data_IF_882418717069
#
_entry.id   IF_882418717069
#
_cell.length_a   1.000
_cell.length_b   1.000
_cell.length_c   1.000
_cell.angle_alpha   90.00
_cell.angle_beta   90.00
_cell.angle_gamma   90.00
#
_symmetry.space_group_name_H-M   'P 1'
#
loop_
_entity.id
_entity.type
_entity.pdbx_description
1 polymer ?
#
# COMPACT_ATOMS: atom_id res chain seq x y z
N UNK A 1 10.94 12.78 -15.51
CA UNK A 1 9.85 12.35 -15.25
C UNK A 1 9.07 12.79 -14.39
N UNK A 2 7.53 12.95 -14.86
CA UNK A 2 6.70 13.80 -13.66
C UNK A 2 6.27 12.70 -12.87
N UNK A 3 6.26 13.54 -11.50
CA UNK A 3 5.82 12.63 -10.32
C UNK A 3 5.04 11.68 -10.38
N UNK A 4 3.52 12.14 -11.23
CA UNK A 4 2.01 11.48 -11.93
C UNK A 4 2.72 10.01 -12.27
N UNK A 5 3.73 10.18 -13.35
CA UNK A 5 4.24 8.75 -14.31
C UNK A 5 5.19 8.40 -13.20
N UNK A 6 5.67 8.52 -12.36
CA UNK A 6 7.25 7.34 -11.49
C UNK A 6 6.31 6.97 -10.55
N UNK A 7 5.10 7.75 -10.04
CA UNK A 7 4.45 7.12 -9.06
C UNK A 7 2.71 6.17 -9.18
N UNK A 8 2.50 6.15 -10.93
CA UNK A 8 1.60 5.14 -11.57
C UNK A 8 2.28 4.04 -11.74
N UNK A 9 1.34 2.69 -10.50
CA UNK A 9 1.55 1.41 -10.61
C UNK A 9 0.99 0.97 -11.88
N UNK A 10 2.37 -0.24 -12.13
CA UNK A 10 0.91 -1.19 -13.23
C UNK A 10 -0.68 -1.89 -13.47
N UNK A 11 -0.94 -1.83 -12.52
CA UNK A 11 -2.25 -1.64 -12.32
C UNK A 11 -2.84 -0.82 -12.55
N UNK A 12 -2.50 0.23 -12.54
CA UNK A 12 -3.29 1.51 -12.56
C UNK A 12 -3.09 2.55 -11.32
N UNK A 13 -3.21 1.91 -10.53
CA UNK A 13 -3.00 2.87 -9.05
C UNK A 13 -2.34 3.46 -8.36
N UNK A 14 -2.35 4.75 -7.58
CA UNK A 14 -1.19 5.66 -7.35
C UNK A 14 -0.77 5.21 -6.30
N UNK A 15 0.64 4.87 -6.64
CA UNK A 15 1.47 4.26 -5.71
C UNK A 15 1.11 5.39 -3.97
N UNK A 16 1.18 6.82 -4.26
CA UNK A 16 1.59 7.66 -3.41
C UNK A 16 0.10 8.29 -1.94
N UNK A 17 -0.85 7.24 -2.90
CA UNK A 17 -1.92 7.02 -1.83
C UNK A 17 -2.13 6.04 -0.88
N UNK A 18 -0.90 4.69 -1.43
CA UNK A 18 -1.28 4.04 -0.96
C UNK A 18 -0.95 3.87 0.77
N UNK A 19 -1.15 2.72 1.67
CA UNK A 19 -0.91 2.72 3.21
C UNK A 19 0.56 2.29 3.27
N UNK A 20 0.80 1.50 2.77
CA UNK A 20 2.12 1.10 2.78
C UNK A 20 2.92 1.72 1.95
N UNK A 21 3.25 3.12 1.54
CA UNK A 21 3.59 4.12 1.23
C UNK A 21 4.27 5.22 1.83
N UNK A 22 2.94 5.41 3.19
CA UNK A 22 3.12 6.36 4.16
C UNK A 22 3.97 6.21 5.08
N UNK A 23 5.41 7.20 4.78
CA UNK A 23 6.20 7.14 5.89
C UNK A 23 6.07 7.35 7.04
N UNK A 24 4.73 8.14 7.50
CA UNK A 24 4.69 9.02 8.60
C UNK A 24 3.89 7.73 9.99
N UNK A 25 3.44 6.63 9.42
CA UNK A 25 3.17 5.63 10.24
C UNK A 25 3.98 4.72 10.13
N UNK A 26 5.23 4.51 9.42
CA UNK A 26 6.30 3.45 9.76
C UNK A 26 6.86 4.36 10.91
N UNK A 27 7.19 5.64 11.27
CA UNK A 27 7.91 6.09 11.55
C UNK A 27 7.93 6.14 12.95
N UNK A 28 6.53 6.15 13.39
CA UNK A 28 5.70 6.63 14.29
C UNK A 28 5.31 4.85 14.90
N UNK A 29 6.07 4.09 14.22
CA UNK A 29 5.44 2.38 14.64
C UNK A 29 7.23 2.19 15.42
N UNK A 30 8.27 2.65 14.60
CA UNK A 30 9.18 2.57 15.15
C UNK A 30 9.92 3.00 16.50
N UNK A 31 9.76 4.79 16.59
CA UNK A 31 9.49 5.60 17.43
C UNK A 31 8.77 5.35 18.49
N UNK A 32 7.65 4.51 18.50
CA UNK A 32 7.09 3.82 19.30
C UNK A 32 7.80 2.70 20.43
N UNK A 33 7.88 1.64 19.38
CA UNK A 33 8.70 1.02 19.38
C UNK A 33 9.92 1.04 20.23
N UNK A 34 10.61 1.72 20.02
CA UNK A 34 11.86 2.29 20.90
C UNK A 34 11.60 2.78 21.98
N UNK A 35 10.59 3.95 22.17
CA UNK A 35 10.56 4.49 23.85
C UNK A 35 9.81 3.05 24.75
N UNK A 36 9.22 2.30 23.86
CA UNK A 36 8.43 1.52 25.29
C UNK A 36 9.79 0.18 25.69
N UNK A 37 10.93 0.26 24.48
CA UNK A 37 11.63 -0.75 24.81
C UNK A 37 12.61 -0.42 26.12
N UNK A 38 13.15 1.35 25.96
CA UNK A 38 13.74 1.90 26.66
C UNK A 38 13.31 1.98 27.84
N UNK A 39 11.99 1.82 28.35
CA UNK A 39 11.27 2.02 29.41
C UNK A 39 11.01 0.66 30.16
N UNK A 40 11.30 -0.58 29.27
CA UNK A 40 11.45 -2.29 29.53
C UNK A 40 9.90 -2.51 29.57
N UNK A 41 9.08 -1.46 29.04
CA UNK A 41 7.68 -1.55 29.19
C UNK A 41 6.70 -2.88 29.16
N UNK A 42 7.81 -4.08 28.15
CA UNK A 42 7.18 -5.30 28.41
C UNK A 42 7.15 -6.06 30.24
N UNK A 43 7.98 -5.93 31.05
CA UNK A 43 8.07 -6.11 32.37
C UNK A 43 6.74 -5.65 33.00
N UNK A 44 7.29 -3.62 32.88
CA UNK A 44 5.96 -2.73 33.54
C UNK A 44 4.10 -3.68 33.16
N UNK A 45 4.19 -4.01 32.09
CA UNK A 45 2.45 -4.19 31.39
C UNK A 45 2.14 -5.77 32.03
N UNK A 46 3.20 -6.64 32.31
CA UNK A 46 3.33 -7.78 33.16
C UNK A 46 3.01 -7.66 34.57
N UNK A 47 3.96 -6.99 34.98
CA UNK A 47 3.78 -6.62 36.53
C UNK A 47 2.31 -5.72 37.05
N UNK A 48 1.88 -4.83 36.27
CA UNK A 48 0.67 -3.94 36.32
C UNK A 48 -0.57 -4.97 35.58
N UNK A 49 -0.69 -5.93 35.14
CA UNK A 49 -1.27 -6.76 34.27
C UNK A 49 -2.52 -7.23 35.27
N UNK A 50 -1.85 -7.46 36.67
CA UNK A 50 -3.00 -7.73 37.68
C UNK A 50 -4.23 -6.89 38.12
N UNK A 51 -3.62 -5.50 37.77
CA UNK A 51 -4.58 -4.77 38.09
C UNK A 51 -5.28 -4.22 36.48
N UNK A 52 -4.62 -4.65 35.80
CA UNK A 52 -5.30 -3.92 34.18
C UNK A 52 -5.01 -4.97 33.21
N UNK A 53 -5.77 -6.39 33.00
CA UNK A 53 -5.42 -7.45 32.67
C UNK A 53 -5.33 -7.39 30.82
N UNK A 54 -5.63 -6.30 30.22
CA UNK A 54 -5.59 -6.25 28.69
C UNK A 54 -4.39 -5.76 28.74
N UNK A 55 -3.29 -5.64 29.65
CA UNK A 55 -1.91 -5.50 29.84
C UNK A 55 -1.30 -6.77 28.89
N UNK A 56 -2.03 -8.17 29.86
CA UNK A 56 -1.23 -9.24 28.92
C UNK A 56 -1.31 -9.25 27.39
N UNK A 57 -2.18 -8.82 26.98
CA UNK A 57 -1.64 -8.61 25.18
C UNK A 57 -0.71 -7.82 24.89
N UNK A 58 0.07 -7.30 25.51
CA UNK A 58 1.32 -6.35 25.15
C UNK A 58 2.01 -7.22 24.11
N UNK A 59 2.30 -8.29 24.56
CA UNK A 59 2.94 -9.53 22.88
C UNK A 59 2.54 -9.39 21.81
N UNK A 60 0.85 -9.18 21.74
CA UNK A 60 0.07 -9.25 20.69
C UNK A 60 0.41 -7.95 20.44
N UNK A 61 -0.07 -7.33 21.11
CA UNK A 61 0.46 -5.67 20.56
C UNK A 61 1.73 -5.23 19.81
N UNK A 62 2.66 -5.69 20.14
CA UNK A 62 4.00 -5.83 19.60
C UNK A 62 4.03 -6.54 18.22
N UNK A 63 3.76 -7.36 18.24
CA UNK A 63 3.68 -8.63 17.07
C UNK A 63 2.46 -7.98 16.18
N UNK A 64 1.53 -6.70 16.51
CA UNK A 64 0.93 -5.90 15.41
C UNK A 64 1.41 -4.94 14.70
N UNK A 65 2.69 -4.64 15.62
CA UNK A 65 3.38 -3.52 15.36
C UNK A 65 4.26 -3.89 14.41
N UNK A 66 4.96 -5.38 14.57
CA UNK A 66 5.98 -5.91 13.55
C UNK A 66 5.36 -6.14 12.37
N UNK A 67 4.06 -6.72 12.46
CA UNK A 67 3.37 -6.95 11.45
C UNK A 67 3.24 -5.39 10.38
N UNK A 68 2.75 -3.92 11.30
CA UNK A 68 2.91 -2.83 10.37
C UNK A 68 4.48 -2.48 9.91
N UNK A 69 5.25 -3.14 10.29
CA UNK A 69 6.63 -2.82 9.53
C UNK A 69 6.95 -3.23 8.58
N UNK A 70 6.35 -4.66 9.00
CA UNK A 70 6.36 -5.72 8.15
C UNK A 70 5.87 -5.32 6.27
N UNK A 71 4.95 -4.82 6.50
CA UNK A 71 4.16 -4.42 5.25
C UNK A 71 4.15 -2.89 3.91
N UNK A 72 5.45 -1.98 4.56
CA UNK A 72 6.25 -1.17 4.50
C UNK A 72 6.86 -1.21 3.00
N UNK A 73 6.00 -0.11 1.94
CA UNK A 73 6.58 -0.50 0.66
C UNK A 73 7.98 0.34 0.60
N UNK A 74 8.98 -0.33 0.46
CA UNK A 74 10.31 0.72 -0.03
C UNK A 74 10.23 1.59 -1.35
N UNK A 75 9.54 1.74 -2.19
CA UNK A 75 9.20 2.52 -3.20
C UNK A 75 7.55 2.21 -4.21
N UNK A 76 7.64 2.85 -5.20
CA UNK A 76 6.96 2.73 -6.32
C UNK A 76 7.28 1.73 -6.51
N UNK A 77 5.66 0.71 -7.69
CA UNK A 77 5.96 -0.10 -7.83
C UNK A 77 6.98 -0.10 -8.97
N UNK A 78 6.82 0.84 -10.11
CA UNK A 78 7.66 0.90 -11.29
C UNK A 78 8.99 1.03 -10.93
N UNK A 79 9.41 1.60 -9.75
CA UNK A 79 10.90 1.55 -9.49
C UNK A 79 11.43 0.06 -8.80
N UNK A 80 10.64 -1.22 -8.74
CA UNK A 80 10.82 -2.03 -8.24
C UNK A 80 10.36 -2.44 -7.19
N UNK A 81 9.49 -1.41 -6.39
CA UNK A 81 8.50 -1.37 -4.93
C UNK A 81 7.22 -2.64 -5.15
N UNK A 82 6.23 -2.32 -3.89
CA UNK A 82 5.19 -3.26 -4.34
C UNK A 82 5.47 -4.77 -3.43
N UNK A 83 4.59 -5.96 -3.85
CA UNK A 83 5.03 -7.10 -3.79
C UNK A 83 6.20 -7.40 -4.26
N UNK A 84 6.84 -8.48 -3.92
CA UNK A 84 7.80 -9.18 -5.04
C UNK A 84 7.69 -10.38 -5.58
N UNK A 85 6.41 -10.35 -5.60
CA UNK A 85 5.87 -11.55 -6.77
C UNK A 85 4.70 -10.45 -7.13
N UNK A 86 4.07 -10.27 -8.70
CA UNK A 86 3.05 -9.69 -8.78
C UNK A 86 2.37 -9.82 -10.06
N UNK A 87 1.65 -11.02 -10.29
CA UNK A 87 1.06 -11.39 -11.45
C UNK A 87 0.43 -10.36 -12.37
N UNK A 88 0.19 -9.14 -11.97
CA UNK A 88 -0.25 -7.73 -12.86
C UNK A 88 1.17 -7.62 -13.36
N UNK A 89 1.91 -6.82 -12.74
CA UNK A 89 3.67 -6.63 -13.25
C UNK A 89 3.74 -7.31 -14.70
N UNK A 90 4.18 -8.86 -13.66
CA UNK A 90 4.56 -10.11 -14.66
C UNK A 90 3.06 -9.87 -16.21
N UNK A 91 2.35 -9.60 -16.03
CA UNK A 91 1.52 -9.92 -16.67
C UNK A 91 2.01 -8.75 -18.17
N UNK A 92 2.04 -7.45 -17.42
CA UNK A 92 2.28 -6.11 -18.18
C UNK A 92 3.42 -5.77 -18.98
N UNK A 93 4.53 -6.72 -18.43
CA UNK A 93 5.73 -6.83 -18.66
C UNK A 93 5.69 -7.86 -19.92
N UNK A 94 5.28 -8.61 -19.47
CA UNK A 94 4.97 -9.89 -21.05
C UNK A 94 4.36 -9.65 -22.01
N UNK A 95 3.54 -8.45 -21.98
CA UNK A 95 2.76 -7.90 -23.38
C UNK A 95 3.17 -6.86 -23.92
N UNK A 96 4.55 -5.98 -23.54
CA UNK A 96 5.58 -5.08 -23.51
C UNK A 96 4.20 -3.96 -23.42
N UNK A 97 3.39 -3.86 -22.50
CA UNK A 97 2.77 -2.96 -22.52
C UNK A 97 3.20 -2.18 -20.71
N UNK A 98 3.17 -0.35 -20.92
CA UNK A 98 3.80 0.74 -20.22
C UNK A 98 2.44 -0.13 -18.59
N UNK A 99 1.37 -0.56 -18.61
CA UNK A 99 0.36 -0.53 -17.63
C UNK A 99 -0.89 -1.18 -18.17
N UNK A 100 -1.58 -1.74 -17.22
CA UNK A 100 -3.26 -2.13 -17.38
C UNK A 100 -3.87 -1.19 -18.28
N UNK A 101 -3.69 -0.33 -18.04
CA UNK A 101 -4.81 0.84 -18.99
C UNK A 101 -4.86 0.51 -20.90
N UNK A 102 -3.47 0.36 -20.89
CA UNK A 102 -2.80 0.00 -22.67
C UNK A 102 -3.74 -1.71 -23.15
N UNK A 103 -4.06 -2.29 -22.03
CA UNK A 103 -5.16 -3.90 -22.48
C UNK A 103 -6.91 -3.14 -22.80
N UNK A 104 -6.83 -3.63 -23.70
CA UNK A 104 -8.50 -3.34 -24.24
C UNK A 104 -9.37 -4.50 -23.09
N UNK A 105 -8.79 -5.59 -23.02
CA UNK A 105 -9.67 -6.20 -21.78
C UNK A 105 -9.04 -5.76 -20.41
N UNK A 106 -8.95 -4.76 -19.86
CA UNK A 106 -8.70 -4.58 -18.55
C UNK A 106 -9.56 -4.35 -17.73
N UNK A 107 -10.83 -4.20 -17.92
CA UNK A 107 -12.20 -4.50 -17.81
C UNK A 107 -12.69 -5.30 -16.72
N UNK A 108 -12.50 -6.54 -17.68
CA UNK A 108 -13.44 -7.75 -16.87
C UNK A 108 -12.15 -8.71 -16.62
N UNK A 109 -10.64 -8.09 -17.05
CA UNK A 109 -9.69 -8.86 -16.03
C UNK A 109 -9.51 -9.74 -14.93
N UNK A 110 -9.37 -10.53 -14.47
CA UNK A 110 -9.66 -11.74 -13.68
C UNK A 110 -8.29 -11.32 -12.59
N UNK A 111 -7.49 -10.95 -13.38
CA UNK A 111 -5.78 -11.09 -12.18
C UNK A 111 -6.17 -9.65 -11.76
N UNK A 112 -7.10 -8.77 -11.95
CA UNK A 112 -7.18 -7.58 -11.24
C UNK A 112 -8.35 -7.76 -9.87
N UNK A 113 -8.98 -8.51 -9.96
CA UNK A 113 -10.06 -8.69 -9.07
C UNK A 113 -9.81 -8.87 -7.79
N UNK A 114 -8.57 -8.94 -7.13
CA UNK A 114 -8.51 -9.06 -5.84
C UNK A 114 -7.94 -7.62 -5.22
N UNK A 115 -7.49 -6.77 -6.27
CA UNK A 115 -7.38 -5.42 -6.01
C UNK A 115 -8.63 -4.85 -5.73
N UNK A 116 -9.57 -5.06 -6.73
CA UNK A 116 -10.56 -4.09 -6.86
C UNK A 116 -11.69 -4.46 -5.83
N UNK A 117 -11.53 -5.71 -5.04
CA UNK A 117 -12.29 -6.28 -3.32
C UNK A 117 -11.38 -4.61 -2.55
N UNK A 118 -10.51 -3.73 -2.36
CA UNK A 118 -9.95 -3.32 -1.72
C UNK A 118 -9.94 -1.71 -2.45
N UNK A 119 -10.29 -1.63 -3.55
CA UNK A 119 -10.17 -0.61 -4.27
C UNK A 119 -11.35 -0.16 -5.40
N UNK A 120 -12.31 -1.31 -5.34
CA UNK A 120 -13.95 -0.90 -6.14
C UNK A 120 -13.42 -0.35 -7.51
N UNK A 121 -13.92 0.87 -8.17
CA UNK A 121 -14.17 0.45 -9.39
C UNK A 121 -12.98 2.14 -9.69
N UNK A 122 -12.24 2.26 -8.66
CA UNK A 122 -10.79 2.99 -9.09
C UNK A 122 -9.95 2.63 -9.79
N UNK A 123 -9.80 1.63 -9.96
CA UNK A 123 -8.85 1.15 -10.91
C UNK A 123 -9.42 1.29 -12.39
N UNK A 124 -10.75 1.13 -12.55
CA UNK A 124 -11.43 0.98 -13.94
C UNK A 124 -11.13 2.74 -14.22
N UNK A 125 -11.62 3.96 -13.61
CA UNK A 125 -11.91 4.91 -13.08
C UNK A 125 -10.43 5.55 -13.64
N UNK A 126 -9.31 4.86 -13.16
CA UNK A 126 -7.92 5.77 -13.25
C UNK A 126 -7.44 4.95 -14.64
N UNK A 127 -7.47 4.17 -15.16
CA UNK A 127 -7.47 3.50 -16.43
C UNK A 127 -7.97 4.42 -17.77
N UNK A 128 -8.93 4.96 -17.57
CA UNK A 128 -9.87 5.73 -17.92
C UNK A 128 -9.15 6.96 -18.08
N UNK A 129 -8.57 7.48 -17.14
CA UNK A 129 -7.92 9.08 -16.71
C UNK A 129 -6.86 8.45 -17.09
N UNK A 130 -5.89 7.63 -17.62
CA UNK A 130 -4.51 7.97 -17.81
C UNK A 130 -4.53 7.64 -19.60
N UNK A 131 -5.50 6.61 -19.86
CA UNK A 131 -5.83 7.22 -21.10
C UNK A 131 -6.10 8.18 -21.92
N UNK A 132 -7.43 9.68 -21.23
CA UNK A 132 -7.14 10.91 -21.61
C UNK A 132 -6.53 11.71 -21.40
N UNK A 133 -5.78 11.66 -20.10
CA UNK A 133 -5.17 12.81 -19.56
C UNK A 133 -3.53 12.26 -20.13
N UNK A 134 -3.56 11.46 -20.12
CA UNK A 134 -1.80 10.31 -20.13
C UNK A 134 -1.27 10.76 -18.69
N UNK A 135 0.20 9.77 -18.58
CA UNK A 135 0.42 9.62 -17.36
C UNK A 135 1.36 10.41 -17.25
N UNK A 136 1.89 11.68 -17.49
CA UNK A 136 2.23 13.08 -16.60
C UNK A 136 1.17 14.11 -15.92
N UNK A 137 -0.38 13.55 -16.24
CA UNK A 137 -1.20 14.74 -16.13
C UNK A 137 -2.50 13.68 -15.27
N UNK A 138 -2.74 12.60 -15.45
CA UNK A 138 -4.03 11.93 -15.10
C UNK A 138 -4.16 11.96 -13.21
N UNK A 139 -2.77 11.81 -12.92
CA UNK A 139 -2.74 11.68 -11.24
C UNK A 139 -3.82 13.14 -10.71
N UNK A 140 -4.13 14.60 -11.24
CA UNK A 140 -4.87 15.09 -10.52
C UNK A 140 -6.46 14.62 -10.83
N UNK A 141 -6.94 13.97 -11.63
CA UNK A 141 -8.04 13.07 -11.87
C UNK A 141 -8.38 12.14 -11.37
N UNK A 142 -7.78 11.46 -10.56
CA UNK A 142 -7.95 10.01 -9.79
C UNK A 142 -8.69 9.76 -8.89
N UNK A 143 -8.87 8.80 -9.29
CA UNK A 143 -10.46 8.34 -8.00
C UNK A 143 -9.81 8.24 -6.42
N UNK A 144 -10.13 8.23 -5.11
CA UNK A 144 -9.83 7.48 -3.72
C UNK A 144 -8.96 6.09 -3.99
N UNK A 145 -7.94 6.29 -3.75
CA UNK A 145 -7.19 5.29 -3.58
C UNK A 145 -8.11 3.94 -2.96
N UNK A 146 -8.77 3.93 -1.45
CA UNK A 146 -8.75 3.09 -0.81
C UNK A 146 -10.78 3.91 -0.61
N UNK A 147 -11.53 3.22 -0.68
CA UNK A 147 -13.57 4.17 -0.51
C UNK A 147 -13.55 4.42 0.83
N UNK A 148 -12.67 4.22 1.56
CA UNK A 148 -12.75 5.13 2.81
C UNK A 148 -12.07 6.03 3.22
N UNK A 149 -11.16 6.45 2.17
CA UNK A 149 -10.15 7.52 2.81
C UNK A 149 -10.21 8.71 1.14
#
# INVERSE_FOLDING_TARGET
MSEANDRTSYCGLYCGDCIPHDKRVFLAVEELKKALDEVQFDQYAYLRSQAYGKLLDYPIFIRVLDEIEAIECKGPCAAGGGKKVCIIRDCVKMKGFRGCWECQDSGPCMKLAALKRFHGKTIEHNHEMIRIHGLEKWASEREKHYPWR
#
